data_IF_466343146393
#
_entry.id   IF_466343146393
#
_cell.length_a   1.000
_cell.length_b   1.000
_cell.length_c   1.000
_cell.angle_alpha   90.00
_cell.angle_beta   90.00
_cell.angle_gamma   90.00
#
_symmetry.space_group_name_H-M   'P 1'
#
loop_
_entity.id
_entity.type
_entity.pdbx_description
1 polymer ?
2 polymer ?
#
loop_
_entity_poly.entity_id
_entity_poly.type
_entity_poly.pdbx_seq_one_letter_code
_entity_poly.pdbx_strand_id
2 'polydeoxyribonucleotide' '(DC)(DC)(DC)' ?
#
# COMPACT_ATOMS: atom_id res chain seq x y z
N UNK A 4 14.34 -13.47 10.00
CA UNK A 4 15.07 -14.52 9.23
C UNK A 4 14.88 -14.32 7.72
N UNK A 5 15.96 -13.97 7.04
CA UNK A 5 15.92 -13.75 5.61
C UNK A 5 15.83 -15.05 4.84
N UNK A 6 14.76 -15.19 4.06
CA UNK A 6 14.53 -16.41 3.29
C UNK A 6 14.57 -16.26 1.79
N UNK A 7 15.09 -17.31 1.14
CA UNK A 7 15.21 -17.34 -0.31
C UNK A 7 14.04 -18.09 -0.90
N UNK A 8 13.46 -17.55 -1.96
CA UNK A 8 12.32 -18.19 -2.59
C UNK A 8 12.47 -18.40 -4.09
N UNK A 9 11.88 -19.49 -4.59
CA UNK A 9 11.94 -19.84 -6.01
C UNK A 9 11.21 -18.79 -6.83
N UNK A 10 11.95 -17.76 -7.25
CA UNK A 10 11.36 -16.66 -8.02
C UNK A 10 11.30 -16.89 -9.53
N UNK A 11 10.51 -16.09 -10.26
CA UNK A 11 10.38 -16.21 -11.72
C UNK A 11 11.60 -15.67 -12.47
N UNK A 12 11.92 -16.29 -13.61
CA UNK A 12 13.06 -15.93 -14.44
C UNK A 12 13.67 -14.54 -14.21
N UNK A 13 13.29 -13.53 -15.00
CA UNK A 13 13.97 -12.29 -14.63
C UNK A 13 13.27 -11.71 -13.41
N UNK A 14 13.95 -11.70 -12.27
CA UNK A 14 13.33 -11.12 -11.07
C UNK A 14 13.42 -9.61 -11.30
N UNK A 15 12.28 -9.03 -11.63
CA UNK A 15 12.16 -7.60 -11.92
C UNK A 15 11.32 -6.87 -10.88
N UNK A 16 11.46 -5.54 -10.87
CA UNK A 16 10.70 -4.67 -9.97
C UNK A 16 9.64 -3.92 -10.75
N UNK A 17 8.42 -3.93 -10.23
CA UNK A 17 7.30 -3.28 -10.91
C UNK A 17 7.03 -1.89 -10.37
N UNK A 18 6.94 -0.93 -11.28
CA UNK A 18 6.71 0.44 -10.93
C UNK A 18 5.50 0.87 -11.71
N UNK A 19 4.73 1.79 -11.13
CA UNK A 19 3.53 2.31 -11.76
C UNK A 19 3.96 3.46 -12.65
N UNK A 20 3.29 3.61 -13.79
CA UNK A 20 3.62 4.71 -14.69
C UNK A 20 2.56 5.78 -14.54
N UNK A 21 2.91 6.94 -13.98
CA UNK A 21 1.91 7.99 -13.84
C UNK A 21 1.14 8.15 -15.13
N UNK A 22 -0.05 8.73 -15.02
CA UNK A 22 -0.87 8.93 -16.19
C UNK A 22 -0.22 9.93 -17.13
N UNK A 23 -0.05 9.52 -18.39
CA UNK A 23 0.54 10.38 -19.40
C UNK A 23 2.04 10.19 -19.61
N UNK A 24 2.62 9.22 -18.90
CA UNK A 24 4.04 8.91 -19.05
C UNK A 24 4.08 7.63 -19.89
N UNK A 25 5.02 7.55 -20.81
CA UNK A 25 5.10 6.37 -21.67
C UNK A 25 6.53 5.85 -21.89
N UNK A 26 6.69 4.53 -21.84
CA UNK A 26 8.00 3.89 -22.04
C UNK A 26 7.93 2.57 -22.79
N UNK A 27 9.02 2.23 -23.47
CA UNK A 27 9.10 0.99 -24.20
C UNK A 27 10.31 0.20 -23.72
N UNK A 28 10.28 -1.11 -23.90
CA UNK A 28 11.39 -1.98 -23.50
C UNK A 28 12.71 -1.43 -24.02
N UNK A 29 13.78 -1.64 -23.26
CA UNK A 29 15.07 -1.15 -23.67
C UNK A 29 15.32 0.30 -23.28
N UNK A 30 14.43 0.88 -22.48
CA UNK A 30 14.59 2.26 -22.08
C UNK A 30 14.90 2.42 -20.62
N UNK A 31 15.85 3.30 -20.34
CA UNK A 31 16.25 3.58 -18.98
C UNK A 31 15.21 4.46 -18.32
N UNK A 32 15.00 4.26 -17.02
CA UNK A 32 14.01 5.04 -16.30
C UNK A 32 14.59 5.32 -14.93
N UNK A 33 14.23 6.45 -14.35
CA UNK A 33 14.71 6.79 -13.02
C UNK A 33 13.57 6.34 -12.11
N UNK A 34 13.87 5.52 -11.12
CA UNK A 34 12.81 5.02 -10.25
C UNK A 34 13.20 5.14 -8.79
N UNK A 35 12.20 5.10 -7.90
CA UNK A 35 12.52 5.18 -6.47
C UNK A 35 13.10 3.83 -6.03
N UNK A 36 13.88 3.84 -4.95
CA UNK A 36 14.43 2.59 -4.43
C UNK A 36 14.71 2.73 -2.95
N UNK A 37 13.95 1.99 -2.15
CA UNK A 37 14.09 2.08 -0.72
C UNK A 37 13.52 3.43 -0.32
N UNK A 38 12.66 3.44 0.71
CA UNK A 38 12.01 4.66 1.23
C UNK A 38 12.13 6.03 0.55
N UNK A 39 13.35 6.50 0.25
CA UNK A 39 13.49 7.85 -0.33
C UNK A 39 14.53 8.05 -1.45
N UNK A 40 15.31 7.03 -1.79
CA UNK A 40 16.32 7.17 -2.84
C UNK A 40 15.82 7.00 -4.27
N UNK A 41 16.75 7.14 -5.20
CA UNK A 41 16.47 7.02 -6.64
C UNK A 41 17.56 6.13 -7.21
N UNK A 42 17.27 5.50 -8.35
CA UNK A 42 18.23 4.64 -9.03
C UNK A 42 17.84 4.51 -10.50
N UNK A 43 18.80 4.14 -11.34
CA UNK A 43 18.56 3.97 -12.77
C UNK A 43 18.30 2.51 -13.05
N UNK A 44 17.32 2.22 -13.91
CA UNK A 44 17.02 0.85 -14.25
C UNK A 44 16.60 0.82 -15.70
N UNK A 45 16.39 -0.37 -16.24
CA UNK A 45 15.97 -0.48 -17.62
C UNK A 45 14.66 -1.24 -17.71
N UNK A 46 13.74 -0.71 -18.50
CA UNK A 46 12.44 -1.33 -18.67
C UNK A 46 12.66 -2.60 -19.46
N UNK A 47 12.28 -3.74 -18.88
CA UNK A 47 12.41 -5.01 -19.55
C UNK A 47 11.13 -5.23 -20.33
N UNK A 48 10.02 -4.81 -19.74
CA UNK A 48 8.70 -4.95 -20.34
C UNK A 48 7.64 -4.15 -19.62
N UNK A 49 6.49 -4.06 -20.26
CA UNK A 49 5.38 -3.36 -19.65
C UNK A 49 4.14 -4.16 -19.92
N UNK A 50 3.45 -4.54 -18.86
CA UNK A 50 2.23 -5.31 -18.99
C UNK A 50 1.07 -4.52 -18.40
N UNK A 51 -0.02 -5.23 -18.10
CA UNK A 51 -1.19 -4.60 -17.52
C UNK A 51 -1.43 -5.14 -16.14
N UNK A 52 -0.39 -5.63 -15.49
CA UNK A 52 -0.59 -6.19 -14.17
C UNK A 52 0.66 -6.46 -13.37
N UNK A 53 0.49 -6.50 -12.04
CA UNK A 53 1.59 -6.78 -11.13
C UNK A 53 1.07 -7.59 -9.94
N UNK A 54 1.98 -8.30 -9.27
CA UNK A 54 1.61 -9.11 -8.11
C UNK A 54 0.83 -8.25 -7.13
N UNK A 55 1.28 -7.01 -6.97
CA UNK A 55 0.65 -6.06 -6.07
C UNK A 55 -0.23 -5.11 -6.88
N UNK A 56 -1.28 -4.58 -6.25
CA UNK A 56 -2.21 -3.64 -6.89
C UNK A 56 -1.52 -2.37 -7.37
N UNK A 57 -2.02 -1.84 -8.46
CA UNK A 57 -1.45 -0.63 -9.03
C UNK A 57 -1.25 0.50 -8.02
N UNK A 58 -2.24 0.76 -7.19
CA UNK A 58 -2.08 1.85 -6.22
C UNK A 58 -0.94 1.60 -5.26
N UNK A 59 -0.29 0.44 -5.32
CA UNK A 59 0.82 0.17 -4.42
C UNK A 59 2.19 0.29 -5.08
N UNK A 60 2.20 0.33 -6.41
CA UNK A 60 3.45 0.43 -7.16
C UNK A 60 3.91 1.87 -7.23
N UNK A 61 5.15 2.14 -6.82
CA UNK A 61 5.66 3.49 -6.87
C UNK A 61 5.77 3.86 -8.34
N UNK A 62 5.54 5.13 -8.63
CA UNK A 62 5.58 5.58 -9.99
C UNK A 62 6.98 5.89 -10.48
N UNK A 63 7.18 5.68 -11.78
CA UNK A 63 8.44 5.98 -12.42
C UNK A 63 8.61 7.49 -12.31
N UNK A 64 9.84 7.94 -12.10
CA UNK A 64 10.08 9.36 -11.96
C UNK A 64 10.38 10.10 -13.26
N UNK A 65 11.17 9.49 -14.12
CA UNK A 65 11.55 10.11 -15.38
C UNK A 65 12.03 9.03 -16.32
N UNK A 66 11.85 9.24 -17.62
CA UNK A 66 12.36 8.28 -18.59
C UNK A 66 13.56 8.96 -19.24
N UNK A 67 14.71 8.29 -19.18
CA UNK A 67 15.95 8.83 -19.71
C UNK A 67 16.15 8.59 -21.18
N UNK A 68 15.38 7.68 -21.75
CA UNK A 68 15.53 7.37 -23.17
C UNK A 68 14.23 7.57 -23.92
N UNK A 69 14.29 8.20 -25.07
CA UNK A 69 13.10 8.39 -25.88
C UNK A 69 13.00 7.08 -26.64
N UNK A 70 14.13 6.61 -27.13
CA UNK A 70 14.16 5.35 -27.83
C UNK A 70 15.16 4.43 -27.14
N UNK A 71 15.04 3.11 -27.37
CA UNK A 71 15.88 2.06 -26.79
C UNK A 71 17.37 2.29 -26.85
N UNK A 72 18.03 2.28 -25.70
CA UNK A 72 19.47 2.48 -25.66
C UNK A 72 20.18 1.28 -26.30
N UNK A 73 19.45 0.18 -26.45
CA UNK A 73 20.01 -1.03 -27.05
C UNK A 73 19.33 -1.30 -28.39
N UNK A 74 20.00 -2.05 -29.24
CA UNK A 74 19.50 -2.43 -30.56
C UNK A 74 18.43 -3.51 -30.40
N UNK A 75 17.54 -3.67 -31.38
CA UNK A 75 16.52 -4.70 -31.25
C UNK A 75 17.16 -6.09 -31.20
N UNK A 76 18.28 -6.25 -31.91
CA UNK A 76 19.00 -7.53 -31.93
C UNK A 76 19.69 -7.76 -30.61
N UNK A 77 20.57 -6.82 -30.26
CA UNK A 77 21.35 -6.85 -29.03
C UNK A 77 20.44 -7.13 -27.83
N UNK A 78 19.32 -6.42 -27.80
CA UNK A 78 18.34 -6.57 -26.74
C UNK A 78 17.87 -8.03 -26.69
N UNK A 79 17.39 -8.55 -27.82
CA UNK A 79 16.92 -9.92 -27.81
C UNK A 79 18.01 -10.86 -27.33
N UNK A 80 19.25 -10.63 -27.77
CA UNK A 80 20.34 -11.49 -27.34
C UNK A 80 20.60 -11.34 -25.86
N UNK A 81 20.70 -10.09 -25.40
CA UNK A 81 20.92 -9.84 -23.99
C UNK A 81 19.95 -10.62 -23.11
N UNK A 82 18.66 -10.44 -23.34
CA UNK A 82 17.64 -11.11 -22.55
C UNK A 82 17.78 -12.62 -22.70
N UNK A 83 18.14 -13.06 -23.89
CA UNK A 83 18.31 -14.47 -24.10
C UNK A 83 19.39 -15.03 -23.17
N UNK A 84 20.58 -14.45 -23.33
CA UNK A 84 21.75 -14.83 -22.57
C UNK A 84 21.48 -14.82 -21.06
N UNK A 85 20.84 -13.77 -20.58
CA UNK A 85 20.53 -13.64 -19.15
C UNK A 85 19.69 -14.84 -18.69
N UNK A 86 18.73 -15.22 -19.52
CA UNK A 86 17.85 -16.33 -19.22
C UNK A 86 18.58 -17.66 -19.41
N UNK A 87 19.15 -17.86 -20.58
CA UNK A 87 19.85 -19.11 -20.84
C UNK A 87 20.92 -19.43 -19.80
N UNK A 88 21.78 -18.46 -19.53
CA UNK A 88 22.87 -18.68 -18.59
C UNK A 88 22.57 -18.39 -17.12
N UNK A 89 21.32 -18.11 -16.84
CA UNK A 89 20.90 -17.86 -15.48
C UNK A 89 21.61 -16.71 -14.82
N UNK A 90 21.60 -15.58 -15.53
CA UNK A 90 22.20 -14.37 -15.02
C UNK A 90 21.13 -13.30 -14.81
N UNK A 91 21.26 -12.51 -13.73
CA UNK A 91 20.26 -11.46 -13.46
C UNK A 91 20.22 -10.53 -14.66
N UNK A 92 19.03 -10.35 -15.20
CA UNK A 92 18.84 -9.51 -16.37
C UNK A 92 19.34 -8.09 -16.12
N UNK A 93 19.19 -7.60 -14.90
CA UNK A 93 19.68 -6.28 -14.60
C UNK A 93 21.18 -6.31 -14.77
N UNK A 94 21.79 -7.32 -14.13
CA UNK A 94 23.21 -7.58 -14.18
C UNK A 94 23.73 -7.55 -15.60
N UNK A 95 23.14 -8.37 -16.45
CA UNK A 95 23.55 -8.43 -17.83
C UNK A 95 23.39 -7.08 -18.50
N UNK A 96 22.19 -6.51 -18.40
CA UNK A 96 21.90 -5.23 -19.03
C UNK A 96 22.85 -4.08 -18.69
N UNK A 97 22.97 -3.75 -17.41
CA UNK A 97 23.86 -2.67 -17.07
C UNK A 97 25.34 -2.94 -17.30
N UNK A 98 25.78 -4.18 -17.18
CA UNK A 98 27.19 -4.49 -17.43
C UNK A 98 27.47 -4.37 -18.91
N UNK A 99 26.56 -4.85 -19.76
CA UNK A 99 26.77 -4.81 -21.20
C UNK A 99 26.65 -3.42 -21.80
N UNK A 100 25.92 -2.53 -21.14
CA UNK A 100 25.75 -1.18 -21.64
C UNK A 100 27.08 -0.50 -21.90
N UNK A 101 27.97 -0.42 -20.89
CA UNK A 101 29.26 0.24 -21.09
C UNK A 101 30.07 -0.39 -22.22
N UNK A 102 30.06 -1.71 -22.29
CA UNK A 102 30.79 -2.39 -23.35
C UNK A 102 30.24 -1.99 -24.72
N UNK A 103 28.94 -2.20 -24.91
CA UNK A 103 28.33 -1.89 -26.19
C UNK A 103 28.51 -0.45 -26.66
N UNK A 104 28.31 0.52 -25.79
CA UNK A 104 28.42 1.92 -26.22
C UNK A 104 29.83 2.50 -26.25
N UNK A 105 30.71 2.00 -25.40
CA UNK A 105 32.06 2.53 -25.32
C UNK A 105 33.00 1.79 -26.26
N UNK B 1 1.24 1.26 -21.30
CA UNK B 1 0.44 0.56 -20.26
C UNK B 1 0.73 0.99 -18.82
N UNK B 2 0.06 0.37 -17.84
CA UNK B 2 0.25 0.72 -16.43
C UNK B 2 1.56 0.32 -15.73
N UNK B 3 1.81 -0.99 -15.63
CA UNK B 3 3.01 -1.51 -14.97
C UNK B 3 4.28 -1.63 -15.80
N UNK B 4 5.38 -1.17 -15.21
CA UNK B 4 6.67 -1.23 -15.85
C UNK B 4 7.51 -2.21 -15.04
N UNK B 5 7.99 -3.23 -15.73
CA UNK B 5 8.82 -4.28 -15.15
C UNK B 5 10.25 -3.82 -15.39
N UNK B 6 10.92 -3.46 -14.31
CA UNK B 6 12.26 -2.91 -14.43
C UNK B 6 13.42 -3.74 -13.90
N UNK B 7 14.53 -3.68 -14.65
CA UNK B 7 15.74 -4.38 -14.28
C UNK B 7 16.59 -3.43 -13.46
N UNK B 8 17.12 -3.90 -12.35
CA UNK B 8 17.95 -3.05 -11.51
C UNK B 8 19.37 -3.55 -11.31
N UNK B 9 20.33 -2.61 -11.18
CA UNK B 9 21.71 -2.97 -10.97
C UNK B 9 21.92 -3.83 -9.71
N UNK B 10 22.02 -5.12 -10.01
CA UNK B 10 22.25 -6.23 -9.11
C UNK B 10 22.56 -6.02 -7.67
N UNK B 11 21.54 -6.14 -6.80
CA UNK B 11 21.57 -5.99 -5.34
C UNK B 11 22.49 -7.05 -4.72
N UNK B 13 22.49 -10.51 -2.48
CA UNK B 13 21.51 -11.56 -2.22
C UNK B 13 20.17 -10.97 -1.79
N UNK B 14 19.31 -10.70 -2.77
CA UNK B 14 18.01 -10.14 -2.43
C UNK B 14 17.05 -11.23 -1.97
N UNK B 15 16.78 -11.28 -0.67
CA UNK B 15 15.88 -12.29 -0.10
C UNK B 15 14.63 -11.71 0.54
N UNK B 16 13.72 -12.61 0.92
CA UNK B 16 12.48 -12.20 1.55
C UNK B 16 12.55 -12.48 3.04
N UNK B 17 12.10 -11.51 3.83
CA UNK B 17 12.14 -11.63 5.27
C UNK B 17 10.80 -12.07 5.85
N UNK B 18 10.83 -13.05 6.74
CA UNK B 18 9.62 -13.53 7.41
C UNK B 18 9.86 -13.72 8.90
N UNK B 19 8.81 -13.59 9.70
CA UNK B 19 8.90 -13.73 11.15
C UNK B 19 8.87 -15.18 11.59
N UNK B 20 9.70 -15.48 12.58
CA UNK B 20 9.80 -16.82 13.14
C UNK B 20 8.71 -17.04 14.17
N UNK B 22 7.36 -17.54 18.19
CA UNK B 22 7.89 -17.71 19.54
C UNK B 22 8.06 -19.19 19.88
N UNK B 23 9.30 -19.64 19.95
CA UNK B 23 9.56 -21.03 20.28
C UNK B 23 9.90 -21.86 19.05
N UNK B 24 10.04 -21.19 17.92
CA UNK B 24 10.40 -21.84 16.66
C UNK B 24 11.83 -21.42 16.34
N UNK B 25 12.70 -22.38 16.06
CA UNK B 25 14.08 -22.04 15.74
C UNK B 25 14.57 -22.70 14.48
N UNK B 26 15.35 -21.94 13.72
CA UNK B 26 15.89 -22.41 12.46
C UNK B 26 17.25 -21.81 12.22
N UNK B 27 18.08 -22.51 11.46
CA UNK B 27 19.37 -21.95 11.13
C UNK B 27 19.60 -22.03 9.61
N UNK B 28 20.59 -21.29 9.15
CA UNK B 28 20.93 -21.23 7.73
C UNK B 28 20.97 -22.61 7.08
N UNK B 29 20.47 -22.68 5.85
CA UNK B 29 20.50 -23.93 5.11
C UNK B 29 19.29 -24.80 5.36
N UNK B 30 18.33 -24.29 6.11
CA UNK B 30 17.11 -25.04 6.42
C UNK B 30 15.89 -24.57 5.64
N UNK B 31 15.17 -25.53 5.08
CA UNK B 31 13.98 -25.22 4.31
C UNK B 31 12.86 -24.83 5.26
N UNK B 32 12.03 -23.88 4.85
CA UNK B 32 10.93 -23.40 5.67
C UNK B 32 9.70 -23.10 4.81
N UNK B 33 8.54 -23.34 5.40
CA UNK B 33 7.26 -23.08 4.74
C UNK B 33 6.83 -21.70 5.16
N UNK B 34 6.60 -20.82 4.19
CA UNK B 34 6.18 -19.47 4.53
C UNK B 34 5.06 -18.97 3.64
N UNK B 35 4.33 -17.95 4.09
CA UNK B 35 3.23 -17.39 3.30
C UNK B 35 3.77 -16.66 2.08
N UNK B 36 3.01 -16.68 1.00
CA UNK B 36 3.45 -16.06 -0.24
C UNK B 36 2.31 -15.28 -0.89
N UNK B 37 2.39 -13.96 -0.84
CA UNK B 37 1.37 -13.11 -1.44
C UNK B 37 -0.04 -13.42 -0.96
N UNK B 38 -1.00 -12.73 -1.59
CA UNK B 38 -2.42 -12.90 -1.29
C UNK B 38 -2.83 -14.26 -1.84
N UNK B 39 -1.89 -15.20 -1.76
CA UNK B 39 -2.08 -16.56 -2.25
C UNK B 39 -1.64 -17.56 -1.18
N UNK B 41 0.70 -21.10 0.68
CA UNK B 41 1.95 -21.52 1.31
C UNK B 41 2.99 -21.89 0.25
N UNK B 42 4.26 -21.86 0.64
CA UNK B 42 5.36 -22.23 -0.25
C UNK B 42 6.66 -22.48 0.51
N UNK B 43 7.52 -23.32 -0.06
CA UNK B 43 8.78 -23.66 0.59
C UNK B 43 9.89 -22.71 0.22
N UNK B 44 10.71 -22.40 1.22
CA UNK B 44 11.84 -21.52 1.01
C UNK B 44 12.99 -21.98 1.88
N UNK B 45 14.17 -21.41 1.66
CA UNK B 45 15.34 -21.77 2.46
C UNK B 45 15.81 -20.56 3.25
N UNK B 46 16.04 -20.79 4.55
CA UNK B 46 16.50 -19.74 5.43
C UNK B 46 17.92 -19.41 5.05
N UNK B 47 18.13 -18.15 4.65
CA UNK B 47 19.44 -17.66 4.25
C UNK B 47 20.16 -17.11 5.47
N UNK B 48 19.38 -16.47 6.35
CA UNK B 48 19.93 -15.88 7.54
C UNK B 48 18.82 -15.61 8.54
N UNK B 49 19.22 -15.48 9.81
CA UNK B 49 18.28 -15.22 10.88
C UNK B 49 18.69 -13.95 11.62
N UNK B 51 18.13 -9.69 13.05
CA UNK B 51 17.28 -9.00 14.02
C UNK B 51 16.86 -7.63 13.50
N UNK B 53 14.70 -5.84 10.27
CA UNK B 53 13.93 -5.98 9.04
C UNK B 53 13.63 -4.66 8.33
N UNK B 54 13.56 -4.73 7.00
CA UNK B 54 13.27 -3.56 6.18
C UNK B 54 11.94 -2.91 6.58
N UNK B 55 10.87 -3.69 6.60
CA UNK B 55 9.56 -3.17 6.98
C UNK B 55 9.27 -3.42 8.47
N UNK B 56 8.21 -2.80 9.02
CA UNK B 56 7.84 -2.98 10.44
C UNK B 56 7.76 -4.43 10.89
N UNK B 57 8.24 -4.70 12.11
CA UNK B 57 8.19 -6.05 12.66
C UNK B 57 6.74 -6.28 13.06
N UNK B 58 5.85 -5.59 12.34
CA UNK B 58 4.43 -5.66 12.59
C UNK B 58 3.69 -6.13 11.35
N UNK B 59 3.62 -5.27 10.33
CA UNK B 59 2.94 -5.62 9.09
C UNK B 59 3.72 -6.68 8.33
N UNK B 61 3.99 -10.72 6.71
CA UNK B 61 4.03 -12.17 6.55
C UNK B 61 5.04 -12.78 7.54
N UNK B 62 4.62 -13.84 8.23
CA UNK B 62 5.47 -14.51 9.23
C UNK B 62 6.07 -15.86 8.79
N UNK B 64 5.89 -19.54 8.66
CA UNK B 64 4.98 -20.59 9.12
C UNK B 64 5.67 -21.57 10.03
N UNK B 65 6.57 -22.36 9.46
CA UNK B 65 7.33 -23.31 10.25
C UNK B 65 8.64 -23.66 9.59
N UNK B 66 9.48 -24.31 10.39
CA UNK B 66 10.79 -24.78 10.00
C UNK B 66 10.67 -26.23 9.58
N UNK B 67 11.09 -26.54 8.36
CA UNK B 67 11.02 -27.91 7.87
C UNK B 67 12.28 -28.70 8.21
N UNK B 68 13.31 -28.02 8.69
CA UNK B 68 14.54 -28.70 9.04
C UNK B 68 15.16 -28.16 10.32
N UNK B 69 15.51 -29.07 11.21
CA UNK B 69 16.12 -28.72 12.49
C UNK B 69 17.59 -28.44 12.23
N UNK B 70 18.14 -29.22 11.30
CA UNK B 70 19.53 -29.14 10.91
C UNK B 70 19.61 -28.68 9.46
N UNK B 71 20.70 -27.99 9.09
CA UNK B 71 20.84 -27.51 7.71
C UNK B 71 20.88 -28.67 6.71
N UNK B 72 20.06 -28.58 5.67
CA UNK B 72 20.03 -29.62 4.65
C UNK B 72 21.32 -29.56 3.82
N UNK B 73 22.10 -28.49 3.98
CA UNK B 73 23.36 -28.32 3.26
C UNK B 73 24.53 -28.45 4.25
N UNK B 74 25.66 -28.99 3.78
CA UNK B 74 26.86 -29.15 4.61
C UNK B 74 27.47 -27.76 4.81
N UNK B 75 28.29 -27.59 5.84
CA UNK B 75 28.93 -26.29 6.04
C UNK B 75 29.75 -26.00 4.79
N UNK B 76 30.41 -27.04 4.30
CA UNK B 76 31.24 -26.97 3.12
C UNK B 76 30.36 -26.57 1.92
N UNK B 77 29.42 -27.45 1.58
CA UNK B 77 28.48 -27.27 0.48
C UNK B 77 27.90 -25.86 0.43
N UNK B 78 27.39 -25.42 1.56
CA UNK B 78 26.79 -24.09 1.67
C UNK B 78 27.82 -23.03 1.24
N UNK B 79 28.98 -23.00 1.90
CA UNK B 79 30.02 -22.02 1.59
C UNK B 79 30.26 -22.00 0.09
N UNK B 80 30.43 -23.20 -0.48
CA UNK B 80 30.67 -23.37 -1.90
C UNK B 80 29.53 -22.77 -2.73
N UNK B 81 28.31 -23.25 -2.48
CA UNK B 81 27.15 -22.76 -3.20
C UNK B 81 27.01 -21.24 -3.15
N UNK B 82 27.16 -20.67 -1.97
CA UNK B 82 27.01 -19.21 -1.84
C UNK B 82 28.09 -18.50 -2.63
N UNK B 83 29.27 -19.11 -2.69
CA UNK B 83 30.40 -18.52 -3.43
C UNK B 83 30.01 -18.46 -4.89
N UNK B 84 29.78 -19.64 -5.45
CA UNK B 84 29.41 -19.79 -6.85
C UNK B 84 28.28 -18.87 -7.26
N UNK B 85 27.29 -18.70 -6.37
CA UNK B 85 26.17 -17.82 -6.66
C UNK B 85 26.74 -16.43 -6.94
N UNK B 86 27.60 -16.01 -6.01
CA UNK B 86 28.25 -14.72 -6.08
C UNK B 86 29.25 -14.58 -7.22
N UNK B 87 30.17 -15.52 -7.31
CA UNK B 87 31.21 -15.50 -8.32
C UNK B 87 30.70 -15.59 -9.76
N UNK B 88 29.72 -16.44 -10.01
CA UNK B 88 29.23 -16.57 -11.37
C UNK B 88 27.95 -15.80 -11.67
N UNK B 89 27.53 -14.96 -10.72
CA UNK B 89 26.36 -14.12 -10.95
C UNK B 89 25.10 -14.92 -11.13
N UNK B 90 24.74 -15.69 -10.11
CA UNK B 90 23.53 -16.48 -10.17
C UNK B 90 22.72 -16.18 -8.92
N UNK B 91 21.41 -16.03 -9.06
CA UNK B 91 20.62 -15.76 -7.86
C UNK B 91 20.72 -16.89 -6.86
N UNK B 92 21.14 -16.55 -5.66
CA UNK B 92 21.29 -17.50 -4.57
C UNK B 92 20.15 -18.51 -4.52
N UNK B 93 18.92 -18.02 -4.66
CA UNK B 93 17.78 -18.90 -4.61
C UNK B 93 17.89 -19.97 -5.67
N UNK B 94 18.10 -19.53 -6.91
CA UNK B 94 18.25 -20.44 -8.04
C UNK B 94 19.27 -21.51 -7.74
N UNK B 95 20.46 -21.09 -7.34
CA UNK B 95 21.51 -22.01 -7.02
C UNK B 95 21.08 -23.00 -5.94
N UNK B 96 20.61 -22.46 -4.82
CA UNK B 96 20.17 -23.28 -3.70
C UNK B 96 19.13 -24.34 -4.00
N UNK B 97 18.05 -23.92 -4.64
CA UNK B 97 16.96 -24.83 -4.96
C UNK B 97 17.34 -25.82 -6.03
N UNK B 98 18.14 -25.37 -6.98
CA UNK B 98 18.55 -26.27 -8.04
C UNK B 98 19.63 -27.25 -7.56
N UNK B 99 20.42 -26.83 -6.59
CA UNK B 99 21.49 -27.68 -6.06
C UNK B 99 20.98 -28.80 -5.16
N UNK B 100 19.92 -28.51 -4.41
CA UNK B 100 19.33 -29.45 -3.48
C UNK B 100 19.07 -30.84 -4.10
N UNK B 101 18.32 -30.91 -5.20
CA UNK B 101 18.02 -32.18 -5.87
C UNK B 101 19.27 -32.99 -6.20
N UNK B 102 20.23 -32.36 -6.87
CA UNK B 102 21.46 -33.04 -7.23
C UNK B 102 22.15 -33.50 -5.97
N UNK B 103 22.18 -32.60 -4.99
CA UNK B 103 22.77 -32.85 -3.68
C UNK B 103 22.32 -34.14 -3.03
N UNK B 104 21.01 -34.26 -2.90
CA UNK B 104 20.37 -35.41 -2.27
C UNK B 104 20.45 -36.72 -3.04
N UNK C 1 -21.01 -3.16 24.44
CA UNK C 1 -21.70 -1.90 24.03
C UNK C 1 -20.99 -0.62 24.49
N UNK C 2 -19.66 -0.53 24.32
CA UNK C 2 -18.89 0.65 24.72
C UNK C 2 -18.71 1.67 23.60
N UNK C 3 -18.20 1.21 22.48
CA UNK C 3 -17.98 2.06 21.33
C UNK C 3 -19.29 2.31 20.58
N UNK C 4 -19.52 3.55 20.20
CA UNK C 4 -20.71 3.91 19.46
C UNK C 4 -20.12 4.46 18.17
N UNK C 5 -20.59 3.94 17.04
CA UNK C 5 -20.11 4.36 15.73
C UNK C 5 -21.11 5.36 15.23
N UNK C 6 -20.72 6.62 15.29
CA UNK C 6 -21.58 7.71 14.93
C UNK C 6 -21.27 8.35 13.59
N UNK C 7 -22.32 8.61 12.82
CA UNK C 7 -22.17 9.26 11.54
C UNK C 7 -22.44 10.72 11.81
N UNK C 8 -21.58 11.59 11.30
CA UNK C 8 -21.75 13.02 11.51
C UNK C 8 -21.89 13.71 10.18
N UNK C 9 -22.55 14.88 10.15
CA UNK C 9 -22.71 15.59 8.89
C UNK C 9 -21.42 16.38 8.68
N UNK C 10 -20.46 15.83 7.95
CA UNK C 10 -19.22 16.57 7.76
C UNK C 10 -19.16 17.33 6.45
N UNK C 11 -18.20 18.26 6.32
CA UNK C 11 -18.11 19.02 5.06
C UNK C 11 -17.65 18.23 3.82
N UNK C 12 -17.75 18.88 2.66
CA UNK C 12 -17.38 18.31 1.36
C UNK C 12 -16.39 17.14 1.37
N UNK C 13 -15.07 17.41 1.44
CA UNK C 13 -14.19 16.25 1.44
C UNK C 13 -13.64 15.89 2.82
N UNK C 14 -14.21 14.86 3.44
CA UNK C 14 -13.72 14.45 4.76
C UNK C 14 -12.35 13.82 4.49
N UNK C 15 -11.32 14.51 4.93
CA UNK C 15 -9.96 14.05 4.68
C UNK C 15 -9.16 13.88 6.00
N UNK C 16 -8.09 13.10 5.97
CA UNK C 16 -7.26 12.85 7.15
C UNK C 16 -5.92 13.58 7.09
N UNK C 17 -5.58 14.30 8.15
CA UNK C 17 -4.34 15.09 8.19
C UNK C 17 -3.10 14.44 8.75
N UNK C 18 -2.01 14.57 8.01
CA UNK C 18 -0.75 14.01 8.46
C UNK C 18 0.32 15.09 8.39
N UNK C 19 1.35 14.91 9.20
CA UNK C 19 2.45 15.86 9.24
C UNK C 19 3.48 15.40 8.23
N UNK C 20 4.10 16.35 7.54
CA UNK C 20 5.12 16.06 6.53
C UNK C 20 6.52 15.97 7.15
N UNK C 21 7.20 14.83 7.00
CA UNK C 21 8.54 14.66 7.56
C UNK C 21 9.54 15.77 7.19
N UNK C 22 10.67 15.81 7.88
CA UNK C 22 11.72 16.79 7.62
C UNK C 22 12.47 16.40 6.35
N UNK C 23 12.26 17.16 5.27
CA UNK C 23 12.94 16.88 4.02
C UNK C 23 12.16 16.03 3.04
N UNK C 24 10.86 15.89 3.28
CA UNK C 24 9.99 15.08 2.42
C UNK C 24 9.03 16.05 1.76
N UNK C 25 8.78 15.84 0.48
CA UNK C 25 7.89 16.73 -0.24
C UNK C 25 6.87 15.99 -1.10
N UNK C 26 5.63 16.48 -1.06
CA UNK C 26 4.52 15.92 -1.85
C UNK C 26 3.55 17.01 -2.26
N UNK C 27 2.93 16.82 -3.41
CA UNK C 27 1.94 17.78 -3.87
C UNK C 27 0.62 17.05 -4.09
N UNK C 28 -0.46 17.81 -4.27
CA UNK C 28 -1.75 17.18 -4.49
C UNK C 28 -1.72 16.20 -5.64
N UNK C 29 -2.48 15.11 -5.49
CA UNK C 29 -2.52 14.13 -6.54
C UNK C 29 -1.53 13.01 -6.29
N UNK C 30 -0.79 13.11 -5.21
CA UNK C 30 0.22 12.08 -4.94
C UNK C 30 -0.14 11.10 -3.86
N UNK C 31 0.11 9.85 -4.16
CA UNK C 31 -0.15 8.77 -3.24
C UNK C 31 0.94 8.73 -2.17
N UNK C 32 0.55 8.61 -0.91
CA UNK C 32 1.48 8.54 0.20
C UNK C 32 1.10 7.37 1.09
N UNK C 33 2.10 6.82 1.78
CA UNK C 33 1.92 5.69 2.69
C UNK C 33 1.81 6.34 4.06
N UNK C 34 0.73 6.09 4.78
CA UNK C 34 0.57 6.71 6.10
C UNK C 34 0.04 5.75 7.15
N UNK C 35 0.26 6.07 8.43
CA UNK C 35 -0.21 5.23 9.53
C UNK C 35 -1.74 5.34 9.67
N UNK C 36 -2.41 4.25 10.03
CA UNK C 36 -3.86 4.26 10.21
C UNK C 36 -4.25 3.34 11.36
N UNK C 37 -4.86 3.90 12.39
CA UNK C 37 -5.23 3.08 13.53
C UNK C 37 -3.93 2.62 14.17
N UNK C 38 -4.00 1.66 15.09
CA UNK C 38 -2.81 1.21 15.81
C UNK C 38 -1.73 0.39 15.12
N UNK C 39 -2.08 -0.77 14.58
CA UNK C 39 -1.11 -1.65 13.95
C UNK C 39 -0.35 -1.18 12.72
N UNK C 40 -1.01 -1.05 11.57
CA UNK C 40 -0.26 -0.65 10.39
C UNK C 40 -0.60 0.61 9.60
N UNK C 41 -0.10 0.60 8.37
CA UNK C 41 -0.22 1.69 7.42
C UNK C 41 -1.17 1.38 6.27
N UNK C 42 -1.38 2.38 5.42
CA UNK C 42 -2.24 2.27 4.24
C UNK C 42 -1.84 3.32 3.23
N UNK C 43 -2.29 3.15 2.00
CA UNK C 43 -1.98 4.09 0.95
C UNK C 43 -3.12 5.08 0.76
N UNK C 44 -2.79 6.35 0.62
CA UNK C 44 -3.82 7.35 0.41
C UNK C 44 -3.33 8.34 -0.61
N UNK C 45 -4.20 9.24 -1.06
CA UNK C 45 -3.79 10.23 -2.02
C UNK C 45 -3.90 11.62 -1.41
N UNK C 46 -2.83 12.39 -1.54
CA UNK C 46 -2.84 13.74 -1.02
C UNK C 46 -3.83 14.54 -1.84
N UNK C 47 -4.77 15.16 -1.16
CA UNK C 47 -5.78 15.94 -1.83
C UNK C 47 -5.32 17.40 -1.84
N UNK C 48 -4.54 17.77 -0.84
CA UNK C 48 -3.99 19.13 -0.76
C UNK C 48 -3.03 19.27 0.43
N UNK C 49 -2.19 20.29 0.38
CA UNK C 49 -1.25 20.54 1.47
C UNK C 49 -1.41 21.99 1.89
N UNK C 50 -1.44 22.25 3.19
CA UNK C 50 -1.57 23.62 3.68
C UNK C 50 -1.18 23.71 5.14
N UNK C 51 -1.18 24.93 5.67
CA UNK C 51 -0.85 25.15 7.07
C UNK C 51 -2.14 25.34 7.83
N UNK C 52 -3.06 24.39 7.71
CA UNK C 52 -4.34 24.51 8.39
C UNK C 52 -4.90 23.17 8.83
N UNK C 53 -4.47 22.69 9.99
CA UNK C 53 -4.96 21.42 10.53
C UNK C 53 -5.98 21.70 11.63
N UNK C 54 -7.14 21.07 11.54
CA UNK C 54 -8.18 21.27 12.54
C UNK C 54 -7.93 20.32 13.72
N UNK C 55 -6.68 20.23 14.14
CA UNK C 55 -6.27 19.38 15.26
C UNK C 55 -4.91 19.86 15.81
N UNK C 56 -4.51 19.35 17.00
CA UNK C 56 -3.23 19.72 17.62
C UNK C 56 -2.07 19.24 16.75
N UNK C 57 -1.24 20.17 16.29
CA UNK C 57 -0.12 19.84 15.43
C UNK C 57 0.93 18.92 16.05
N UNK C 58 0.47 17.93 16.83
CA UNK C 58 1.34 16.97 17.49
C UNK C 58 0.53 15.70 17.73
N UNK C 59 -0.79 15.84 17.68
CA UNK C 59 -1.69 14.72 17.89
C UNK C 59 -1.76 13.90 16.60
N UNK C 60 -1.29 14.51 15.50
CA UNK C 60 -1.30 13.86 14.19
C UNK C 60 0.10 13.37 13.83
N UNK C 61 0.20 12.09 13.45
CA UNK C 61 1.48 11.50 13.09
C UNK C 61 1.96 12.03 11.74
N UNK C 62 3.05 11.47 11.22
CA UNK C 62 3.59 11.94 9.95
C UNK C 62 3.65 10.90 8.85
N UNK C 63 3.63 11.40 7.60
CA UNK C 63 3.69 10.56 6.42
C UNK C 63 4.86 9.59 6.55
N UNK C 64 4.75 8.43 5.91
CA UNK C 64 5.82 7.47 5.98
C UNK C 64 6.73 7.64 4.76
N UNK C 65 6.13 7.74 3.59
CA UNK C 65 6.88 7.91 2.34
C UNK C 65 5.95 8.32 1.22
N UNK C 66 6.49 9.00 0.20
CA UNK C 66 5.67 9.40 -0.93
C UNK C 66 5.97 8.45 -2.08
N UNK C 67 4.93 7.87 -2.67
CA UNK C 67 5.12 6.90 -3.75
C UNK C 67 5.14 7.54 -5.12
N UNK C 68 4.80 8.82 -5.18
CA UNK C 68 4.76 9.54 -6.45
C UNK C 68 5.59 10.81 -6.36
N UNK C 69 6.42 11.02 -7.36
CA UNK C 69 7.25 12.21 -7.42
C UNK C 69 6.33 13.23 -8.03
N UNK C 70 5.58 12.80 -9.03
CA UNK C 70 4.62 13.67 -9.67
C UNK C 70 3.23 13.05 -9.58
N UNK C 71 2.19 13.89 -9.73
CA UNK C 71 0.79 13.47 -9.67
C UNK C 71 0.45 12.27 -10.54
N UNK C 72 -0.15 11.27 -9.93
CA UNK C 72 -0.48 10.07 -10.67
C UNK C 72 -1.66 10.33 -11.60
N UNK C 73 -2.30 11.48 -11.41
CA UNK C 73 -3.44 11.86 -12.25
C UNK C 73 -3.06 13.11 -12.99
N UNK C 74 -3.77 13.37 -14.08
CA UNK C 74 -3.56 14.57 -14.88
C UNK C 74 -4.21 15.76 -14.20
N UNK C 75 -3.81 16.96 -14.58
CA UNK C 75 -4.37 18.15 -13.97
C UNK C 75 -5.87 18.21 -14.18
N UNK C 76 -6.33 17.84 -15.37
CA UNK C 76 -7.76 17.88 -15.69
C UNK C 76 -8.52 16.72 -15.03
N UNK C 77 -8.09 15.49 -15.30
CA UNK C 77 -8.69 14.31 -14.71
C UNK C 77 -8.93 14.57 -13.21
N UNK C 78 -7.89 15.08 -12.55
CA UNK C 78 -7.96 15.40 -11.15
C UNK C 78 -9.08 16.41 -10.91
N UNK C 79 -9.10 17.49 -11.65
CA UNK C 79 -10.16 18.48 -11.46
C UNK C 79 -11.50 17.80 -11.57
N UNK C 80 -11.61 16.96 -12.59
CA UNK C 80 -12.82 16.23 -12.89
C UNK C 80 -13.21 15.33 -11.74
N UNK C 81 -12.29 14.46 -11.31
CA UNK C 81 -12.57 13.55 -10.20
C UNK C 81 -13.04 14.21 -8.90
N UNK C 82 -12.32 15.23 -8.44
CA UNK C 82 -12.73 15.91 -7.22
C UNK C 82 -14.11 16.51 -7.38
N UNK C 83 -14.43 16.96 -8.59
CA UNK C 83 -15.73 17.57 -8.83
C UNK C 83 -16.78 16.51 -8.68
N UNK C 84 -16.56 15.41 -9.39
CA UNK C 84 -17.46 14.28 -9.39
C UNK C 84 -17.78 13.84 -7.97
N UNK C 85 -16.74 13.70 -7.17
CA UNK C 85 -16.88 13.29 -5.78
C UNK C 85 -17.82 14.20 -5.01
N UNK C 86 -17.65 15.47 -5.22
CA UNK C 86 -18.43 16.46 -4.53
C UNK C 86 -19.82 16.62 -5.10
N UNK C 87 -19.90 16.73 -6.41
CA UNK C 87 -21.17 16.92 -7.07
C UNK C 87 -22.12 15.74 -6.85
N UNK C 88 -21.61 14.52 -7.01
CA UNK C 88 -22.42 13.32 -6.85
C UNK C 88 -22.40 12.76 -5.43
N UNK C 89 -21.80 13.49 -4.52
CA UNK C 89 -21.72 13.07 -3.16
C UNK C 89 -21.10 11.70 -3.01
N UNK C 90 -19.87 11.56 -3.50
CA UNK C 90 -19.18 10.29 -3.32
C UNK C 90 -17.92 10.56 -2.52
N UNK C 91 -17.50 9.61 -1.68
CA UNK C 91 -16.28 9.79 -0.88
C UNK C 91 -15.07 10.00 -1.78
N UNK C 92 -14.39 11.14 -1.61
CA UNK C 92 -13.22 11.46 -2.43
C UNK C 92 -12.24 10.29 -2.53
N UNK C 93 -11.95 9.68 -1.39
CA UNK C 93 -11.06 8.55 -1.39
C UNK C 93 -11.60 7.43 -2.28
N UNK C 94 -12.91 7.18 -2.22
CA UNK C 94 -13.57 6.14 -3.01
C UNK C 94 -13.35 6.40 -4.51
N UNK C 95 -13.69 7.62 -4.92
CA UNK C 95 -13.58 8.06 -6.30
C UNK C 95 -12.15 7.90 -6.79
N UNK C 96 -11.22 8.54 -6.09
CA UNK C 96 -9.84 8.47 -6.49
C UNK C 96 -9.32 7.08 -6.62
N UNK C 97 -9.36 6.28 -5.56
CA UNK C 97 -8.82 4.95 -5.71
C UNK C 97 -9.53 4.02 -6.69
N UNK C 98 -10.84 4.16 -6.88
CA UNK C 98 -11.50 3.28 -7.84
C UNK C 98 -11.15 3.73 -9.22
N UNK C 99 -11.05 5.04 -9.38
CA UNK C 99 -10.76 5.60 -10.69
C UNK C 99 -9.35 5.28 -11.20
N UNK C 100 -8.41 5.16 -10.29
CA UNK C 100 -7.03 4.90 -10.66
C UNK C 100 -6.85 3.69 -11.58
N UNK C 101 -7.33 2.52 -11.15
CA UNK C 101 -7.15 1.37 -12.05
C UNK C 101 -7.78 1.56 -13.42
N UNK C 102 -8.98 2.11 -13.48
CA UNK C 102 -9.63 2.32 -14.76
C UNK C 102 -8.83 3.33 -15.58
N UNK C 103 -8.41 4.40 -14.92
CA UNK C 103 -7.65 5.43 -15.59
C UNK C 103 -6.30 4.95 -16.14
N UNK C 104 -5.53 4.22 -15.35
CA UNK C 104 -4.22 3.79 -15.81
C UNK C 104 -4.16 2.70 -16.87
N UNK C 105 -4.73 3.03 -18.03
CA UNK C 105 -4.76 2.12 -19.15
C UNK C 105 -5.63 0.90 -18.79
N UNK D 2 2.30 23.08 7.67
CA UNK D 2 2.78 22.13 6.64
C UNK D 2 2.23 20.73 6.84
N UNK D 3 0.92 20.60 6.62
CA UNK D 3 0.23 19.32 6.74
C UNK D 3 -0.45 18.92 5.44
N UNK D 4 -0.39 17.62 5.16
CA UNK D 4 -1.01 17.05 3.98
C UNK D 4 -2.39 16.57 4.36
N UNK D 5 -3.36 16.91 3.51
CA UNK D 5 -4.74 16.51 3.70
C UNK D 5 -4.92 15.32 2.79
N UNK D 6 -4.78 14.14 3.39
CA UNK D 6 -4.86 12.90 2.67
C UNK D 6 -6.21 12.21 2.67
N UNK D 7 -6.59 11.72 1.49
CA UNK D 7 -7.84 10.99 1.32
C UNK D 7 -7.50 9.51 1.30
N UNK D 8 -8.17 8.73 2.15
CA UNK D 8 -7.95 7.28 2.22
C UNK D 8 -9.16 6.47 1.79
N UNK D 9 -8.93 5.31 1.17
CA UNK D 9 -10.07 4.50 0.76
C UNK D 9 -10.52 3.79 2.01
N UNK D 10 -11.38 4.44 2.80
CA UNK D 10 -11.77 3.79 4.04
C UNK D 10 -12.98 2.89 3.86
N UNK D 11 -13.05 1.78 4.61
CA UNK D 11 -14.18 0.84 4.52
C UNK D 11 -15.61 1.41 4.49
N UNK D 12 -16.48 0.71 3.75
CA UNK D 12 -17.90 1.05 3.56
C UNK D 12 -18.48 2.27 4.27
N UNK D 13 -18.85 2.16 5.56
CA UNK D 13 -19.40 3.35 6.21
C UNK D 13 -18.35 4.08 7.03
N UNK D 14 -17.85 5.19 6.52
CA UNK D 14 -16.86 5.96 7.28
C UNK D 14 -17.60 6.55 8.46
N UNK D 15 -17.38 5.96 9.64
CA UNK D 15 -18.05 6.44 10.85
C UNK D 15 -17.02 6.92 11.87
N UNK D 16 -17.49 7.67 12.87
CA UNK D 16 -16.65 8.18 13.95
C UNK D 16 -16.97 7.45 15.24
N UNK D 17 -15.93 6.98 15.92
CA UNK D 17 -16.10 6.21 17.16
C UNK D 17 -16.01 7.03 18.45
N UNK D 18 -17.02 6.86 19.29
CA UNK D 18 -17.08 7.55 20.57
C UNK D 18 -17.34 6.55 21.66
N UNK D 19 -16.78 6.81 22.84
CA UNK D 19 -16.92 5.94 24.00
C UNK D 19 -18.23 6.23 24.69
N UNK D 20 -18.88 5.19 25.15
CA UNK D 20 -20.16 5.35 25.83
C UNK D 20 -19.94 5.33 27.32
N UNK D 21 -19.94 6.50 27.95
CA UNK D 21 -19.72 6.56 29.41
C UNK D 21 -20.44 5.43 30.15
N UNK D 22 -19.78 4.91 31.19
CA UNK D 22 -20.34 3.83 31.99
C UNK D 22 -21.73 4.24 32.47
N UNK D 23 -22.69 3.41 32.07
CA UNK D 23 -24.09 3.65 32.37
C UNK D 23 -24.86 4.46 31.31
N UNK D 24 -24.24 4.76 30.16
CA UNK D 24 -24.93 5.51 29.08
C UNK D 24 -25.28 4.46 28.02
N UNK D 25 -26.47 4.53 27.46
CA UNK D 25 -26.86 3.55 26.48
C UNK D 25 -27.62 4.14 25.28
N UNK D 26 -27.26 3.70 24.08
CA UNK D 26 -27.90 4.17 22.85
C UNK D 26 -28.17 3.05 21.87
N UNK D 27 -29.08 3.33 20.95
CA UNK D 27 -29.50 2.38 19.94
C UNK D 27 -29.30 2.99 18.56
N UNK D 28 -29.13 2.15 17.56
CA UNK D 28 -28.94 2.62 16.19
C UNK D 28 -30.08 3.54 15.83
N UNK D 29 -29.81 4.57 15.05
CA UNK D 29 -30.87 5.48 14.65
C UNK D 29 -31.12 6.60 15.63
N UNK D 30 -30.29 6.69 16.67
CA UNK D 30 -30.48 7.74 17.65
C UNK D 30 -29.40 8.79 17.60
N UNK D 31 -29.82 10.02 17.82
CA UNK D 31 -28.91 11.13 17.79
C UNK D 31 -28.17 11.23 19.10
N UNK D 32 -26.98 11.79 19.06
CA UNK D 32 -26.20 11.95 20.26
C UNK D 32 -25.33 13.18 20.10
N UNK D 33 -24.98 13.81 21.21
CA UNK D 33 -24.11 14.97 21.14
C UNK D 33 -22.73 14.42 21.44
N UNK D 34 -21.77 14.80 20.61
CA UNK D 34 -20.41 14.34 20.80
C UNK D 34 -19.43 15.50 20.66
N UNK D 35 -18.18 15.29 21.09
CA UNK D 35 -17.18 16.35 20.98
C UNK D 35 -16.71 16.34 19.55
N UNK D 36 -16.19 17.47 19.08
CA UNK D 36 -15.69 17.53 17.71
C UNK D 36 -14.59 18.57 17.55
N UNK D 37 -13.39 18.11 17.24
CA UNK D 37 -12.28 19.01 17.07
C UNK D 37 -11.91 19.64 18.40
N UNK D 39 -13.00 21.45 21.27
CA UNK D 39 -13.63 22.75 21.13
C UNK D 39 -15.15 22.65 21.08
N UNK D 40 -15.72 22.59 19.88
CA UNK D 40 -17.17 22.53 19.70
C UNK D 40 -17.78 21.14 19.79
N UNK D 41 -19.11 21.12 19.87
CA UNK D 41 -19.90 19.90 19.93
C UNK D 41 -20.74 19.84 18.65
N UNK D 42 -21.40 18.70 18.42
CA UNK D 42 -22.21 18.52 17.23
C UNK D 42 -23.19 17.36 17.44
N UNK D 43 -24.25 17.33 16.63
CA UNK D 43 -25.26 16.27 16.70
C UNK D 43 -25.00 15.23 15.61
N UNK D 44 -24.98 13.96 16.03
CA UNK D 44 -24.75 12.88 15.10
C UNK D 44 -25.76 11.78 15.34
N UNK D 45 -25.84 10.86 14.39
CA UNK D 45 -26.76 9.75 14.46
C UNK D 45 -25.98 8.45 14.65
N UNK D 46 -26.35 7.67 15.67
CA UNK D 46 -25.72 6.38 15.94
C UNK D 46 -26.04 5.41 14.81
N UNK D 47 -25.00 4.92 14.15
CA UNK D 47 -25.17 3.96 13.07
C UNK D 47 -25.15 2.57 13.66
N UNK D 48 -24.40 2.40 14.72
CA UNK D 48 -24.32 1.11 15.38
C UNK D 48 -23.44 1.20 16.61
N UNK D 49 -23.51 0.14 17.39
CA UNK D 49 -22.75 0.03 18.63
C UNK D 49 -22.01 -1.31 18.60
N UNK D 50 -20.68 -1.29 18.53
CA UNK D 50 -19.92 -2.54 18.52
C UNK D 50 -19.26 -2.75 19.88
N UNK D 51 -18.08 -3.37 19.89
CA UNK D 51 -17.37 -3.65 21.14
C UNK D 51 -15.89 -3.30 21.02
N UNK D 52 -15.52 -2.70 19.89
CA UNK D 52 -14.15 -2.31 19.65
C UNK D 52 -14.06 -1.38 18.44
N UNK D 53 -13.03 -0.52 18.43
CA UNK D 53 -12.83 0.43 17.35
C UNK D 53 -11.40 0.35 16.81
N UNK D 54 -11.13 1.15 15.78
CA UNK D 54 -9.82 1.16 15.14
C UNK D 54 -8.79 1.98 15.92
N UNK D 55 -9.18 2.48 17.09
CA UNK D 55 -8.30 3.26 17.97
C UNK D 55 -8.37 2.68 19.39
N UNK D 56 -7.25 2.78 20.14
CA UNK D 56 -7.16 2.27 21.52
C UNK D 56 -8.45 2.50 22.32
N UNK D 57 -8.96 1.41 22.84
CA UNK D 57 -10.19 1.37 23.61
C UNK D 57 -10.65 2.55 24.52
N UNK D 58 -9.71 3.30 25.09
CA UNK D 58 -10.03 4.41 26.02
C UNK D 58 -9.47 5.73 25.55
N UNK D 59 -8.85 5.69 24.38
CA UNK D 59 -8.23 6.83 23.79
C UNK D 59 -9.26 7.72 23.07
N UNK D 60 -10.52 7.30 23.06
CA UNK D 60 -11.55 8.06 22.38
C UNK D 60 -12.66 8.74 23.19
N UNK D 61 -12.83 10.03 22.89
CA UNK D 61 -13.81 10.92 23.53
C UNK D 61 -15.14 10.26 23.79
N UNK D 62 -15.74 10.63 24.90
CA UNK D 62 -17.04 10.09 25.27
C UNK D 62 -18.19 10.84 24.62
N UNK D 63 -19.34 10.19 24.59
CA UNK D 63 -20.53 10.79 24.04
C UNK D 63 -20.90 11.80 25.11
N UNK D 64 -21.71 12.79 24.73
CA UNK D 64 -22.15 13.82 25.67
C UNK D 64 -23.61 13.67 26.08
N UNK D 65 -24.51 13.35 25.15
CA UNK D 65 -25.92 13.22 25.51
C UNK D 65 -26.63 12.49 24.37
N UNK D 66 -27.68 11.75 24.69
CA UNK D 66 -28.44 11.08 23.64
C UNK D 66 -29.74 11.84 23.51
N UNK D 67 -29.98 12.39 22.32
CA UNK D 67 -31.15 13.20 22.10
C UNK D 67 -32.38 12.43 21.69
N UNK D 68 -32.25 11.12 21.53
CA UNK D 68 -33.39 10.32 21.14
C UNK D 68 -33.34 9.06 21.97
N UNK D 69 -34.46 8.67 22.54
CA UNK D 69 -34.46 7.42 23.30
C UNK D 69 -35.01 6.35 22.37
N UNK D 70 -35.65 6.82 21.31
CA UNK D 70 -36.29 6.02 20.27
C UNK D 70 -35.57 6.35 18.94
N UNK D 71 -35.43 5.36 18.02
CA UNK D 71 -34.77 5.63 16.74
C UNK D 71 -35.60 6.57 15.86
N UNK D 72 -34.99 7.69 15.48
CA UNK D 72 -35.62 8.70 14.65
C UNK D 72 -35.98 8.22 13.22
N UNK D 73 -35.59 6.99 12.90
CA UNK D 73 -35.89 6.41 11.58
C UNK D 73 -36.62 5.10 11.80
N UNK D 74 -37.44 4.73 10.83
CA UNK D 74 -38.21 3.49 10.82
C UNK D 74 -37.25 2.31 10.70
N UNK D 75 -37.67 1.14 11.15
CA UNK D 75 -36.83 -0.07 11.07
C UNK D 75 -36.47 -0.33 9.60
N UNK D 76 -37.44 -0.12 8.71
CA UNK D 76 -37.22 -0.34 7.28
C UNK D 76 -36.47 0.82 6.61
N UNK D 77 -36.98 2.05 6.75
CA UNK D 77 -36.33 3.21 6.16
C UNK D 77 -34.86 3.16 6.52
N UNK D 78 -34.59 2.68 7.72
CA UNK D 78 -33.23 2.60 8.19
C UNK D 78 -32.44 1.61 7.36
N UNK D 79 -32.99 0.43 7.16
CA UNK D 79 -32.29 -0.59 6.39
C UNK D 79 -32.06 -0.07 4.99
N UNK D 80 -33.03 0.68 4.50
CA UNK D 80 -33.01 1.22 3.16
C UNK D 80 -31.90 2.23 2.95
N UNK D 81 -31.85 3.23 3.83
CA UNK D 81 -30.83 4.25 3.74
C UNK D 81 -29.43 3.68 3.87
N UNK D 82 -29.21 2.79 4.82
CA UNK D 82 -27.90 2.19 4.99
C UNK D 82 -27.52 1.47 3.72
N UNK D 83 -28.51 0.83 3.11
CA UNK D 83 -28.27 0.12 1.87
C UNK D 83 -27.85 1.13 0.82
N UNK D 84 -28.73 2.11 0.58
CA UNK D 84 -28.50 3.16 -0.39
C UNK D 84 -27.10 3.79 -0.23
N UNK D 85 -26.71 4.08 1.00
CA UNK D 85 -25.42 4.70 1.21
C UNK D 85 -24.30 3.83 0.65
N UNK D 86 -24.36 2.55 0.98
CA UNK D 86 -23.39 1.57 0.54
C UNK D 86 -23.48 1.31 -0.98
N UNK D 87 -24.68 0.93 -1.45
CA UNK D 87 -24.89 0.64 -2.86
C UNK D 87 -24.50 1.77 -3.77
N UNK D 88 -24.96 2.98 -3.46
CA UNK D 88 -24.63 4.10 -4.32
C UNK D 88 -23.38 4.88 -3.91
N UNK D 89 -22.61 4.32 -2.99
CA UNK D 89 -21.37 4.93 -2.53
C UNK D 89 -21.58 6.37 -2.07
N UNK D 90 -22.43 6.55 -1.07
CA UNK D 90 -22.68 7.87 -0.52
C UNK D 90 -22.31 7.83 0.96
N UNK D 91 -21.72 8.91 1.49
CA UNK D 91 -21.35 8.93 2.91
C UNK D 91 -22.59 8.73 3.80
N UNK D 92 -22.55 7.69 4.61
CA UNK D 92 -23.69 7.40 5.45
C UNK D 92 -24.23 8.61 6.23
N UNK D 93 -23.34 9.43 6.80
CA UNK D 93 -23.77 10.62 7.51
C UNK D 93 -24.47 11.59 6.56
N UNK D 94 -24.02 11.63 5.30
CA UNK D 94 -24.64 12.51 4.31
C UNK D 94 -26.06 12.00 4.05
N UNK D 95 -26.19 10.70 3.73
CA UNK D 95 -27.49 10.14 3.45
C UNK D 95 -28.42 10.33 4.61
N UNK D 96 -27.99 10.00 5.83
CA UNK D 96 -28.86 10.15 7.00
C UNK D 96 -29.31 11.55 7.29
N UNK D 97 -28.38 12.47 7.38
CA UNK D 97 -28.81 13.82 7.69
C UNK D 97 -29.62 14.51 6.61
N UNK D 98 -29.39 14.19 5.35
CA UNK D 98 -30.18 14.83 4.31
C UNK D 98 -31.53 14.14 4.27
N UNK D 99 -31.53 12.84 4.52
CA UNK D 99 -32.76 12.06 4.50
C UNK D 99 -33.77 12.48 5.57
N UNK D 100 -33.25 12.84 6.75
CA UNK D 100 -34.09 13.23 7.89
C UNK D 100 -35.10 14.33 7.60
N UNK D 101 -34.66 15.48 7.10
CA UNK D 101 -35.55 16.60 6.79
C UNK D 101 -36.67 16.25 5.80
N UNK D 102 -36.38 15.41 4.82
CA UNK D 102 -37.39 15.03 3.85
C UNK D 102 -38.33 13.99 4.48
N UNK D 103 -37.77 13.07 5.24
CA UNK D 103 -38.60 12.06 5.86
C UNK D 103 -39.60 12.67 6.84
N UNK D 104 -39.15 13.67 7.60
CA UNK D 104 -39.98 14.34 8.60
C UNK D 104 -40.93 15.44 8.11
#
# INVERSE_FOLDING_TARGET
MPVAHVALPVPLPRTFDYLLPEGMTVKAGCRVRVPFGKQQERIGIVVSVSDASELPLNELKAVVEVLDSEPVFTHSVWRLLLWAADYYHHPIGDVLFHALPILLR
MPVAHVALPVPLPRTFDYLLPEGMTVKAGCRVRVPFGKQQERIGIVVSVSDASELPLNELKAVVEVLDSEPVFTHSVWRLLLWAADYYHHPIGDVLFHALPILLR
MPVAHVALPVPLPRTFDYLLPEGMTVKAGCRVRVPFGKQQERIGIVVSVSDASELPLNELKAVVEVLDSEPVFTHSVWRLLLWAADYYHHPIGDVLFHALPILLR
MPVAHVALPVPLPRTFDYLLPEGMTVKAGCRVRVPFGKQQERIGIVVSVSDASELPLNELKAVVEVLDSEPVFTHSVWRLLLWAADYYHHPIGDVLFHALPILLR
#
